data_IF_156499871770
#
_entry.id   IF_156499871770
#
_cell.length_a   1.000
_cell.length_b   1.000
_cell.length_c   1.000
_cell.angle_alpha   90.00
_cell.angle_beta   90.00
_cell.angle_gamma   90.00
#
_symmetry.space_group_name_H-M   'P 1'
#
loop_
_entity.id
_entity.type
_entity.pdbx_description
1 polymer ?
#
# COMPACT_ATOMS: atom_id res chain seq x y z
N UNK A 1 -33.86 -6.92 -9.54
CA UNK A 1 -33.11 -6.93 -10.35
C UNK A 1 -33.54 -5.85 -10.89
N UNK A 2 -35.02 -5.51 -10.79
CA UNK A 2 -35.54 -4.30 -11.66
C UNK A 2 -35.11 -2.87 -11.39
N UNK A 3 -34.65 -2.16 -10.11
CA UNK A 3 -34.06 -0.73 -9.54
C UNK A 3 -32.60 -0.99 -10.44
N UNK A 4 -31.43 -1.96 -10.48
CA UNK A 4 -30.12 -1.86 -11.33
C UNK A 4 -30.57 -2.02 -12.36
N UNK A 5 -31.23 -2.93 -13.00
CA UNK A 5 -31.95 -2.74 -14.75
C UNK A 5 -32.20 -1.44 -15.02
N UNK A 6 -33.02 -0.52 -14.03
CA UNK A 6 -33.22 0.83 -14.38
C UNK A 6 -32.60 1.69 -14.18
N UNK A 7 -31.29 1.59 -13.71
CA UNK A 7 -30.21 2.56 -12.95
C UNK A 7 -29.42 2.22 -14.13
N UNK A 8 -28.92 1.02 -14.39
CA UNK A 8 -28.51 0.73 -16.07
C UNK A 8 -28.55 1.24 -16.98
N UNK A 9 -29.99 1.11 -17.27
CA UNK A 9 -30.87 1.30 -17.97
C UNK A 9 -30.49 3.27 -17.99
N UNK A 10 -30.50 3.90 -17.17
CA UNK A 10 -30.86 5.43 -17.02
C UNK A 10 -29.42 5.89 -17.55
N UNK A 11 -28.14 4.94 -17.24
CA UNK A 11 -26.71 5.55 -17.28
C UNK A 11 -26.07 5.50 -15.88
N UNK A 12 -27.03 5.02 -14.90
CA UNK A 12 -26.61 5.74 -13.58
C UNK A 12 -25.40 4.68 -12.92
N UNK A 13 -25.44 3.30 -13.74
CA UNK A 13 -24.35 2.29 -13.17
C UNK A 13 -23.74 1.54 -14.25
N UNK A 14 -22.89 1.40 -14.54
CA UNK A 14 -21.79 0.53 -15.70
C UNK A 14 -22.49 -1.16 -15.76
N UNK A 15 -22.91 -1.46 -16.39
CA UNK A 15 -23.44 -2.75 -16.58
C UNK A 15 -22.41 -4.05 -16.70
N UNK A 16 -22.21 -4.78 -15.72
CA UNK A 16 -22.08 -6.22 -15.68
C UNK A 16 -22.06 -6.77 -16.89
N UNK A 17 -21.40 -8.15 -17.09
CA UNK A 17 -21.76 -8.90 -18.68
C UNK A 17 -22.53 -9.91 -18.12
N UNK A 18 -23.02 -10.36 -16.91
CA UNK A 18 -24.06 -11.12 -16.41
C UNK A 18 -24.41 -11.15 -14.52
N UNK A 19 -25.04 -11.53 -14.29
CA UNK A 19 -25.72 -11.43 -13.00
C UNK A 19 -25.25 -12.82 -12.47
N UNK A 20 -24.38 -13.78 -13.27
CA UNK A 20 -23.92 -15.21 -12.87
C UNK A 20 -22.83 -15.14 -11.48
N UNK A 21 -23.09 -15.88 -10.42
CA UNK A 21 -21.80 -16.25 -9.76
C UNK A 21 -20.18 -16.47 -9.93
N UNK A 22 -20.26 -16.88 -11.28
CA UNK A 22 -18.61 -16.51 -11.85
C UNK A 22 -18.36 -15.70 -12.29
N UNK A 23 -19.29 -14.26 -12.68
CA UNK A 23 -19.01 -12.94 -12.66
C UNK A 23 -18.78 -12.16 -11.70
N UNK A 24 -19.92 -12.75 -10.72
CA UNK A 24 -20.24 -11.86 -9.83
C UNK A 24 -18.61 -12.04 -8.59
N UNK A 25 -17.99 -12.85 -8.85
CA UNK A 25 -16.18 -13.45 -8.15
C UNK A 25 -15.28 -12.88 -8.63
N UNK A 26 -15.91 -12.62 -9.91
CA UNK A 26 -14.65 -11.76 -10.30
C UNK A 26 -14.38 -10.36 -10.32
N UNK A 27 -15.99 -9.70 -9.92
CA UNK A 27 -16.15 -8.88 -9.51
C UNK A 27 -15.98 -8.59 -8.47
N UNK A 28 -15.64 -9.38 -7.23
CA UNK A 28 -15.88 -9.03 -6.11
C UNK A 28 -13.73 -8.95 -6.24
N UNK A 29 -12.86 -9.67 -7.06
CA UNK A 29 -11.64 -9.82 -7.56
C UNK A 29 -10.89 -8.66 -7.75
N UNK A 30 -11.87 -7.95 -9.03
CA UNK A 30 -11.92 -6.38 -9.55
C UNK A 30 -11.88 -5.82 -8.37
N UNK A 31 -12.74 -5.71 -7.40
CA UNK A 31 -12.90 -4.65 -6.41
C UNK A 31 -12.07 -4.39 -5.95
N UNK A 32 -11.47 -5.19 -5.16
CA UNK A 32 -10.34 -5.13 -3.99
C UNK A 32 -8.96 -4.69 -5.11
N UNK A 33 -8.86 -5.00 -6.37
CA UNK A 33 -7.81 -4.69 -6.82
C UNK A 33 -8.24 -3.31 -7.64
N UNK A 34 -8.79 -2.89 -7.93
CA UNK A 34 -9.29 -1.63 -7.99
C UNK A 34 -8.97 -0.50 -6.73
N UNK A 35 -9.63 -0.88 -5.40
CA UNK A 35 -9.17 -0.34 -3.89
C UNK A 35 -7.60 -0.61 -4.05
N UNK A 36 -6.72 -0.87 -4.22
CA UNK A 36 -5.41 -1.16 -4.11
C UNK A 36 -5.03 -0.01 -5.05
N UNK A 37 -5.25 0.10 -6.25
CA UNK A 37 -4.84 0.98 -6.99
C UNK A 37 -5.18 2.54 -6.54
N UNK A 38 -6.59 2.34 -6.46
CA UNK A 38 -6.99 3.93 -5.75
C UNK A 38 -6.33 4.59 -4.97
N UNK A 39 -5.68 3.65 -3.56
CA UNK A 39 -5.01 3.70 -2.53
C UNK A 39 -3.61 4.02 -2.94
N UNK A 40 -3.17 3.27 -3.64
CA UNK A 40 -1.69 4.03 -4.32
C UNK A 40 -2.02 4.73 -5.11
N UNK A 41 -3.19 5.32 -5.94
CA UNK A 41 -2.68 6.71 -6.77
C UNK A 41 -3.22 7.47 -5.84
N UNK A 42 -4.26 7.82 -4.94
CA UNK A 42 -4.66 8.83 -3.79
C UNK A 42 -3.17 9.11 -3.17
N UNK A 43 -2.33 8.54 -3.08
CA UNK A 43 -1.33 9.00 -2.28
C UNK A 43 -0.22 9.52 -2.87
N UNK A 44 0.18 9.01 -3.82
CA UNK A 44 0.62 9.84 -5.24
C UNK A 44 0.29 10.95 -5.14
N UNK A 45 -1.35 11.14 -5.48
CA UNK A 45 -1.82 12.70 -5.66
C UNK A 45 -1.67 13.73 -4.90
N UNK A 46 -1.84 12.90 -3.37
CA UNK A 46 -1.13 13.85 -1.93
C UNK A 46 0.02 14.37 -1.95
N UNK A 47 0.55 14.05 -2.66
CA UNK A 47 2.02 14.40 -2.72
C UNK A 47 2.08 15.50 -3.11
N UNK A 48 1.27 16.00 -4.14
CA UNK A 48 1.18 17.28 -5.05
C UNK A 48 1.83 16.82 -5.88
N UNK A 49 3.11 15.90 -6.39
CA UNK A 49 4.24 16.05 -7.05
C UNK A 49 3.65 15.49 -8.78
N UNK A 50 3.46 16.30 -9.53
CA UNK A 50 3.17 16.05 -10.85
C UNK A 50 4.13 14.89 -11.73
N UNK A 51 5.37 14.39 -11.25
CA UNK A 51 5.99 13.87 -11.82
C UNK A 51 5.53 11.91 -11.78
N UNK A 52 4.75 11.73 -10.52
CA UNK A 52 4.57 10.81 -10.38
C UNK A 52 3.17 10.20 -11.23
N UNK A 53 2.67 11.12 -11.44
CA UNK A 53 1.64 10.97 -12.88
C UNK A 53 2.39 11.00 -14.48
N UNK A 54 3.47 11.56 -14.37
CA UNK A 54 4.18 11.36 -15.43
C UNK A 54 4.86 10.01 -15.75
N UNK A 55 5.98 9.57 -14.44
CA UNK A 55 6.26 8.75 -14.26
C UNK A 55 5.34 7.32 -14.52
N UNK A 56 4.09 7.34 -13.92
CA UNK A 56 3.08 6.00 -14.55
C UNK A 56 2.39 6.09 -15.74
N UNK A 57 2.78 7.36 -16.58
CA UNK A 57 2.20 7.20 -17.67
C UNK A 57 3.86 6.76 -19.00
N UNK A 58 5.13 7.04 -18.46
CA UNK A 58 6.16 6.37 -19.13
C UNK A 58 6.14 5.12 -19.02
N UNK A 59 5.89 4.20 -17.48
CA UNK A 59 6.07 3.09 -17.81
C UNK A 59 4.54 2.27 -18.42
N UNK A 60 3.85 2.58 -18.85
CA UNK A 60 2.97 1.75 -19.83
C UNK A 60 3.28 2.25 -21.22
N UNK A 61 4.76 2.60 -21.64
CA UNK A 61 5.01 2.69 -23.29
C UNK A 61 6.04 2.18 -23.28
N UNK A 62 6.08 1.34 -24.38
CA UNK A 62 6.85 0.07 -24.86
C UNK A 62 8.26 1.08 -25.26
N UNK A 63 8.30 2.54 -25.88
CA UNK A 63 9.10 3.12 -25.88
C UNK A 63 10.06 3.06 -24.85
N UNK A 64 9.67 2.75 -23.40
CA UNK A 64 10.67 3.18 -22.23
C UNK A 64 10.68 2.03 -21.27
N UNK A 65 10.51 0.99 -21.97
CA UNK A 65 10.69 -0.21 -21.24
C UNK A 65 12.77 -0.65 -20.92
N UNK A 66 13.30 -0.10 -21.39
CA UNK A 66 14.68 0.06 -21.17
C UNK A 66 15.07 0.67 -20.44
N UNK A 67 14.39 1.80 -20.04
CA UNK A 67 14.72 3.03 -18.67
C UNK A 67 14.10 2.49 -18.05
N UNK A 68 12.77 1.77 -18.12
CA UNK A 68 11.99 1.30 -16.84
C UNK A 68 12.91 -0.69 -16.33
N UNK A 69 13.51 -1.23 -17.15
CA UNK A 69 14.05 -2.22 -16.71
C UNK A 69 15.24 -1.51 -15.79
N UNK A 70 15.95 -0.45 -15.77
CA UNK A 70 16.77 0.21 -15.06
C UNK A 70 16.08 0.72 -13.99
N UNK A 71 14.70 1.56 -14.23
CA UNK A 71 14.39 1.55 -12.79
C UNK A 71 14.29 0.33 -11.66
N UNK A 72 13.55 -0.99 -12.17
CA UNK A 72 13.27 -1.72 -11.40
C UNK A 72 14.78 -2.48 -11.00
N UNK A 73 15.87 -2.80 -11.73
CA UNK A 73 17.16 -2.77 -11.01
C UNK A 73 17.56 -2.49 -9.74
N UNK A 74 16.95 -1.04 -9.76
CA UNK A 74 17.42 0.18 -8.51
C UNK A 74 16.87 -0.32 -7.41
N UNK A 75 15.40 -0.85 -7.67
CA UNK A 75 14.86 -1.41 -6.63
C UNK A 75 15.26 -2.38 -5.40
N UNK A 76 15.84 -3.30 -5.59
CA UNK A 76 16.98 -3.80 -4.71
C UNK A 76 17.84 -2.64 -3.73
N UNK A 77 18.81 -1.98 -4.40
CA UNK A 77 19.11 -0.91 -3.71
C UNK A 77 18.46 -0.19 -2.86
N UNK A 78 17.65 0.45 -3.00
CA UNK A 78 16.77 0.89 -2.13
C UNK A 78 16.35 0.95 -1.01
N UNK A 79 15.94 -1.09 -1.11
CA UNK A 79 15.76 -1.72 0.43
C UNK A 79 17.44 -1.48 1.22
N UNK A 80 17.99 -1.99 0.07
CA UNK A 80 19.24 -1.53 1.06
C UNK A 80 19.82 -0.68 2.16
N UNK A 81 19.46 0.32 1.13
CA UNK A 81 19.83 1.88 1.71
C UNK A 81 18.77 2.39 2.56
N UNK A 82 17.76 2.34 2.80
CA UNK A 82 16.63 2.58 3.65
C UNK A 82 16.74 1.14 4.99
N UNK A 83 17.48 0.11 4.90
CA UNK A 83 17.63 -0.20 6.29
C UNK A 83 18.79 -0.18 6.42
N UNK A 84 19.79 0.51 5.84
CA UNK A 84 21.02 0.90 6.71
C UNK A 84 20.27 2.42 7.18
N UNK A 85 20.14 3.20 6.68
CA UNK A 85 19.56 4.84 7.03
C UNK A 85 18.67 4.10 8.73
N UNK A 86 17.67 2.54 9.08
CA UNK A 86 17.40 2.88 9.94
C UNK A 86 18.24 2.46 10.92
N UNK A 87 19.64 2.00 10.88
CA UNK A 87 20.19 1.61 12.21
C UNK A 87 21.21 2.89 12.19
N UNK A 88 21.58 3.64 11.49
CA UNK A 88 22.19 4.82 11.50
C UNK A 88 21.22 6.23 12.23
N UNK A 89 19.77 5.90 12.40
CA UNK A 89 19.12 6.38 13.14
C UNK A 89 18.85 6.48 14.75
N UNK A 90 19.63 5.16 14.84
CA UNK A 90 19.54 4.07 16.21
C UNK A 90 20.63 4.96 17.00
N UNK A 91 22.02 4.93 16.19
CA UNK A 91 23.11 5.25 16.49
C UNK A 91 23.98 6.45 15.36
N UNK A 92 23.51 7.52 15.18
CA UNK A 92 24.02 8.38 14.42
C UNK A 92 25.74 8.48 14.38
N UNK A 93 26.02 9.04 13.01
CA UNK A 93 27.60 8.95 12.51
C UNK A 93 27.62 10.32 11.80
N UNK A 94 28.35 11.16 12.29
CA UNK A 94 29.15 12.59 11.67
C UNK A 94 30.15 12.34 10.87
N UNK A 95 30.54 12.31 9.87
CA UNK A 95 32.08 11.94 9.07
C UNK A 95 31.92 13.51 8.42
N UNK A 96 33.31 14.15 8.67
CA UNK A 96 33.09 16.14 7.87
C UNK A 96 33.44 15.19 6.38
N UNK A 97 32.71 16.58 5.46
CA UNK A 97 32.50 16.21 3.68
C UNK A 97 34.01 15.45 3.18
N UNK A 98 35.11 16.76 3.80
CA UNK A 98 36.54 16.77 3.43
C UNK A 98 37.46 15.10 3.94
N UNK A 99 36.65 14.38 4.96
CA UNK A 99 36.93 13.03 4.95
C UNK A 99 36.82 12.31 3.41
N UNK A 100 35.78 12.44 3.11
CA UNK A 100 35.14 11.48 2.05
C UNK A 100 35.95 11.65 0.63
N UNK A 101 36.97 13.21 0.71
CA UNK A 101 38.02 13.49 -0.38
C UNK A 101 38.95 13.24 -0.04
N UNK A 102 39.57 12.87 0.84
CA UNK A 102 40.88 12.44 1.54
C UNK A 102 41.46 10.75 2.01
N UNK A 103 41.94 10.07 0.88
CA UNK A 103 42.36 8.81 0.65
C UNK A 103 43.04 8.17 2.04
N UNK A 104 43.61 9.52 2.51
CA UNK A 104 44.58 8.72 3.78
C UNK A 104 43.30 8.97 5.51
N UNK A 105 42.26 9.69 5.01
CA UNK A 105 41.67 9.80 5.66
C UNK A 105 40.49 8.39 6.49
N UNK A 106 39.87 7.73 5.19
CA UNK A 106 39.64 6.64 4.02
C UNK A 106 40.21 5.07 4.94
N UNK A 107 42.12 5.72 4.65
CA UNK A 107 42.99 4.90 5.37
C UNK A 107 42.94 4.77 6.54
N UNK A 108 42.93 5.88 7.40
CA UNK A 108 42.56 6.03 9.01
C UNK A 108 41.55 5.37 9.53
N UNK A 109 39.95 5.27 9.02
CA UNK A 109 39.15 4.98 9.60
C UNK A 109 39.49 3.26 9.18
N UNK A 110 39.49 2.89 8.18
CA UNK A 110 40.18 1.66 7.96
C UNK A 110 40.64 0.69 9.41
N UNK A 111 41.93 1.34 9.66
CA UNK A 111 42.91 0.76 10.39
C UNK A 111 42.30 1.29 11.47
N UNK A 112 41.36 2.14 12.08
CA UNK A 112 40.21 2.39 13.50
C UNK A 112 39.41 1.12 13.49
N UNK A 113 38.98 0.57 12.24
CA UNK A 113 37.93 -0.30 12.49
C UNK A 113 38.41 -1.85 12.68
N UNK A 114 39.72 -1.79 12.32
CA UNK A 114 40.43 -2.87 12.63
C UNK A 114 41.50 -3.08 14.36
N UNK A 115 41.43 -2.09 15.05
CA UNK A 115 42.93 -1.84 15.81
C UNK A 115 42.30 -0.67 16.76
N UNK A 116 41.22 -0.74 16.79
CA UNK A 116 40.43 0.93 17.60
C UNK A 116 41.54 2.09 17.81
N UNK A 117 42.60 2.50 16.52
CA UNK A 117 43.73 3.26 16.54
C UNK A 117 43.90 3.86 15.15
N UNK A 118 43.09 4.74 14.62
CA UNK A 118 43.64 5.27 13.82
C UNK A 118 44.82 5.53 12.84
N UNK A 119 45.53 5.92 14.04
CA UNK A 119 47.08 7.05 13.33
C UNK A 119 48.43 5.77 13.82
N UNK A 120 47.85 4.92 14.16
CA UNK A 120 48.82 4.08 14.94
C UNK A 120 49.85 4.74 15.88
N UNK A 121 51.00 4.31 16.19
CA UNK A 121 52.09 4.85 17.28
C UNK A 121 52.81 5.96 16.56
N UNK A 122 53.06 5.86 15.02
CA UNK A 122 54.21 7.23 14.02
C UNK A 122 53.40 6.99 12.89
N UNK A 123 52.67 8.08 12.79
CA UNK A 123 52.57 9.09 11.38
C UNK A 123 52.84 10.54 12.09
N UNK A 124 53.89 10.84 11.95
CA UNK A 124 54.34 12.41 11.21
C UNK A 124 53.70 12.76 10.23
N UNK A 125 52.86 14.02 10.01
CA UNK A 125 52.39 14.56 8.77
C UNK A 125 50.98 14.36 8.88
N UNK A 126 50.25 15.66 7.85
CA UNK A 126 48.99 15.47 7.30
C UNK A 126 48.05 16.00 8.62
N UNK A 127 48.31 17.32 8.88
CA UNK A 127 47.66 18.16 10.25
C UNK A 127 45.89 18.00 9.64
N UNK A 128 45.37 18.18 8.45
CA UNK A 128 43.94 17.94 7.47
C UNK A 128 43.21 16.83 8.13
N UNK A 129 44.22 15.94 8.04
CA UNK A 129 43.28 14.70 7.95
C UNK A 129 43.43 14.29 9.71
N UNK A 130 44.41 14.17 10.52
CA UNK A 130 44.42 14.42 11.94
C UNK A 130 43.20 14.95 12.25
N UNK A 131 43.13 16.30 11.72
CA UNK A 131 41.61 17.34 12.17
C UNK A 131 40.32 16.96 11.58
N UNK A 132 40.48 16.25 10.18
CA UNK A 132 38.76 15.68 9.48
C UNK A 132 38.51 14.70 10.48
N UNK A 133 39.53 13.23 11.01
CA UNK A 133 39.07 11.89 11.43
C UNK A 133 39.37 12.29 12.65
N UNK A 134 39.53 13.33 13.29
CA UNK A 134 39.17 14.03 14.82
C UNK A 134 37.95 14.08 15.38
N UNK A 135 36.97 14.72 14.08
CA UNK A 135 35.91 15.58 14.17
C UNK A 135 34.92 14.83 13.65
N UNK A 136 35.32 13.38 13.49
CA UNK A 136 34.52 12.25 13.65
C UNK A 136 33.61 12.32 14.92
N UNK A 137 32.00 12.14 14.82
CA UNK A 137 31.00 11.24 15.90
C UNK A 137 30.55 10.38 15.77
N UNK A 138 30.46 9.55 16.69
CA UNK A 138 29.13 8.75 16.99
C UNK A 138 28.11 8.78 18.10
N UNK A 139 27.30 9.22 17.62
CA UNK A 139 26.01 9.69 18.91
C UNK A 139 26.38 10.65 19.59
N UNK A 140 27.58 11.49 18.99
CA UNK A 140 27.37 13.10 19.36
C UNK A 140 29.56 12.68 19.72
N UNK A 141 30.00 11.17 20.29
CA UNK A 141 31.32 11.81 20.83
C UNK A 141 32.21 10.79 19.78
N UNK A 142 33.88 11.23 20.33
CA UNK A 142 34.58 10.36 19.53
C UNK A 142 34.71 9.02 19.66
N UNK A 143 34.85 8.23 18.28
CA UNK A 143 34.84 7.16 18.36
C UNK A 143 36.20 6.56 19.46
N UNK A 144 35.57 5.74 20.29
CA UNK A 144 37.09 4.85 20.95
C UNK A 144 37.11 3.73 21.11
N UNK A 145 36.18 2.96 20.63
CA UNK A 145 36.49 1.47 20.79
C UNK A 145 36.47 1.20 18.62
N UNK A 146 36.72 -0.15 18.97
CA UNK A 146 36.88 -1.15 17.55
C UNK A 146 35.34 -1.02 17.26
N UNK A 147 34.12 -1.00 18.11
CA UNK A 147 32.83 -1.26 17.32
C UNK A 147 32.91 0.26 16.96
N UNK A 148 33.03 1.34 18.04
CA UNK A 148 32.75 2.64 17.50
C UNK A 148 33.29 2.76 15.52
N UNK A 149 34.25 2.74 15.51
CA UNK A 149 35.75 2.43 14.29
C UNK A 149 34.83 1.70 13.11
N UNK A 150 34.19 0.34 13.41
CA UNK A 150 33.60 -0.09 12.77
C UNK A 150 32.52 0.21 11.75
N UNK A 151 31.18 0.57 12.90
CA UNK A 151 30.19 1.57 12.93
C UNK A 151 30.64 3.01 11.85
N UNK A 152 31.78 3.45 12.06
CA UNK A 152 32.77 4.65 11.22
C UNK A 152 32.75 4.24 9.86
N UNK A 153 33.18 3.09 9.68
CA UNK A 153 33.69 2.43 8.77
C UNK A 153 32.22 1.74 7.81
N UNK A 154 31.47 1.40 8.03
CA UNK A 154 29.82 1.20 7.51
C UNK A 154 29.36 2.65 7.03
N UNK A 155 29.43 3.48 7.66
CA UNK A 155 29.32 4.76 7.45
C UNK A 155 29.69 5.29 5.86
N UNK A 156 31.08 5.30 6.43
CA UNK A 156 31.77 5.56 5.26
C UNK A 156 31.40 4.70 3.43
N UNK A 157 30.98 3.34 3.95
CA UNK A 157 30.47 2.58 2.63
C UNK A 157 29.42 2.76 2.23
N UNK A 158 28.51 2.73 3.52
CA UNK A 158 27.33 3.45 2.88
C UNK A 158 27.20 5.11 1.49
N UNK A 159 27.84 5.73 2.52
CA UNK A 159 28.14 7.51 1.51
C UNK A 159 28.68 6.31 0.33
N UNK A 160 29.19 5.73 -0.44
CA UNK A 160 29.73 5.25 -1.80
C UNK A 160 28.85 4.54 -2.45
N UNK A 161 27.92 3.98 -1.67
CA UNK A 161 26.76 3.37 -1.88
C UNK A 161 25.68 4.44 -2.42
N UNK A 162 25.30 4.94 -1.52
CA UNK A 162 24.53 6.58 -1.89
C UNK A 162 25.12 7.68 -3.61
N UNK A 163 26.31 7.40 -3.50
CA UNK A 163 27.09 8.20 -4.31
C UNK A 163 26.83 7.41 -5.30
N UNK A 164 26.66 6.18 -5.51
CA UNK A 164 26.74 4.88 -6.89
C UNK A 164 25.65 5.19 -7.29
N UNK A 165 24.52 4.68 -6.15
CA UNK A 165 22.88 5.02 -6.36
C UNK A 165 22.78 5.69 -7.47
N UNK A 166 22.78 7.65 -6.58
CA UNK A 166 22.33 8.79 -7.28
C UNK A 166 22.84 8.58 -8.47
N UNK A 167 24.29 8.71 -8.94
CA UNK A 167 24.69 8.33 -10.62
C UNK A 167 23.80 7.60 -11.04
N UNK A 168 23.34 6.59 -11.17
CA UNK A 168 22.29 5.76 -12.08
C UNK A 168 20.90 6.02 -11.94
N UNK A 169 20.89 6.74 -10.69
CA UNK A 169 19.54 7.04 -11.14
C UNK A 169 19.39 7.97 -11.74
N UNK A 170 19.96 9.10 -11.55
CA UNK A 170 20.12 10.31 -12.30
C UNK A 170 20.01 10.47 -13.53
N UNK A 171 20.67 9.01 -14.15
CA UNK A 171 21.32 8.82 -15.80
C UNK A 171 19.60 8.54 -16.01
N UNK A 172 18.72 8.35 -15.36
CA UNK A 172 17.48 7.66 -16.02
C UNK A 172 16.04 9.07 -14.94
N UNK A 173 16.85 9.01 -14.46
CA UNK A 173 15.29 10.28 -14.14
C UNK A 173 14.85 10.99 -14.70
N UNK A 174 15.45 11.80 -15.77
CA UNK A 174 14.88 13.16 -16.73
C UNK A 174 14.28 12.04 -17.86
N UNK A 175 15.13 11.03 -18.45
CA UNK A 175 14.08 10.51 -19.22
C UNK A 175 12.70 9.61 -18.76
N UNK A 176 12.59 9.29 -17.42
CA UNK A 176 11.63 9.21 -16.91
C UNK A 176 10.52 9.88 -16.31
N UNK A 177 11.45 11.29 -16.32
CA UNK A 177 10.71 12.81 -16.02
C UNK A 177 11.02 12.56 -14.03
N UNK A 178 11.18 11.95 -13.77
CA UNK A 178 11.58 11.35 -12.17
C UNK A 178 12.85 12.67 -11.09
N UNK A 179 12.59 13.58 -10.38
CA UNK A 179 13.57 14.31 -9.86
C UNK A 179 15.06 13.51 -9.42
N UNK A 180 15.78 14.60 -9.89
CA UNK A 180 17.18 13.86 -9.49
C UNK A 180 17.27 13.95 -7.62
N UNK A 181 18.14 12.81 -7.62
CA UNK A 181 18.76 12.33 -6.39
C UNK A 181 19.91 13.46 -5.79
N UNK A 182 20.44 13.26 -4.78
CA UNK A 182 21.89 14.27 -4.14
C UNK A 182 22.79 12.20 -3.41
N UNK A 183 23.86 12.20 -3.55
CA UNK A 183 24.68 11.30 -3.34
C UNK A 183 25.35 11.41 -2.42
N UNK A 184 24.39 11.91 -1.06
CA UNK A 184 24.81 11.87 0.17
C UNK A 184 23.86 10.94 1.24
N UNK A 185 24.74 10.72 2.42
CA UNK A 185 23.96 9.77 3.25
C UNK A 185 23.24 10.63 4.29
N UNK A 186 23.44 12.04 4.17
CA UNK A 186 22.50 13.24 4.39
C UNK A 186 21.20 13.31 4.27
N UNK A 187 20.89 12.83 2.45
CA UNK A 187 19.85 12.74 1.72
C UNK A 187 18.90 11.35 1.61
N UNK A 188 19.41 10.49 2.33
CA UNK A 188 18.96 9.64 2.18
C UNK A 188 17.37 9.46 2.92
N UNK A 189 16.67 10.26 3.60
CA UNK A 189 15.08 10.55 3.45
C UNK A 189 15.13 10.89 2.33
N UNK A 190 15.53 11.88 1.54
CA UNK A 190 14.93 12.48 0.44
C UNK A 190 14.68 11.15 -0.44
N UNK A 191 15.66 10.45 -0.66
CA UNK A 191 15.84 9.37 -1.58
C UNK A 191 14.82 8.37 -1.27
N UNK A 192 15.01 8.01 -0.26
CA UNK A 192 13.52 7.08 0.26
C UNK A 192 12.29 7.77 -0.56
N UNK A 193 12.10 8.89 0.42
CA UNK A 193 10.29 9.52 -0.26
C UNK A 193 10.39 9.36 -1.98
N UNK A 194 11.48 9.98 -2.41
CA UNK A 194 11.39 9.91 -4.30
C UNK A 194 11.40 8.31 -4.60
N UNK A 195 12.02 7.31 -3.58
CA UNK A 195 12.22 6.19 -4.88
C UNK A 195 11.35 5.88 -4.29
N UNK A 196 10.47 5.74 -3.34
CA UNK A 196 9.10 5.21 -2.45
C UNK A 196 8.02 5.50 -3.81
N UNK A 197 7.97 6.71 -3.65
CA UNK A 197 7.23 7.53 -4.62
C UNK A 197 7.06 6.56 -6.63
N UNK A 198 8.21 6.65 -7.03
CA UNK A 198 8.75 6.34 -7.94
C UNK A 198 8.06 4.58 -8.38
N UNK A 199 8.97 3.98 -6.65
CA UNK A 199 7.74 2.39 -6.96
C UNK A 199 6.82 2.09 -7.43
N UNK A 200 6.10 3.51 -6.62
CA UNK A 200 4.16 3.20 -6.47
C UNK A 200 3.99 3.34 -7.88
N UNK A 201 4.28 4.49 -8.08
CA UNK A 201 4.03 4.77 -9.60
C UNK A 201 4.43 3.84 -10.68
N UNK A 202 5.36 3.56 -10.50
CA UNK A 202 5.78 2.07 -11.42
C UNK A 202 5.19 0.74 -10.85
N UNK A 203 4.32 0.48 -9.87
CA UNK A 203 3.68 -0.52 -9.55
C UNK A 203 2.02 -0.34 -10.19
N UNK A 204 1.44 1.16 -10.27
CA UNK A 204 0.47 1.30 -10.80
C UNK A 204 0.45 1.25 -12.58
N UNK A 205 1.96 1.80 -12.91
CA UNK A 205 1.94 1.19 -14.56
C UNK A 205 2.34 0.72 -15.54
N UNK A 206 2.64 -0.68 -14.22
CA UNK A 206 3.31 -2.10 -14.99
C UNK A 206 1.95 -2.86 -14.98
N UNK A 207 1.70 -3.01 -13.49
CA UNK A 207 0.90 -4.14 -12.86
C UNK A 207 -0.69 -3.66 -13.04
N UNK A 208 -1.13 -2.27 -12.14
CA UNK A 208 -2.38 -1.84 -12.16
C UNK A 208 -2.85 -1.98 -13.82
N UNK A 209 -2.47 -1.09 -14.25
CA UNK A 209 -2.92 -0.67 -15.62
C UNK A 209 -2.89 -1.10 -16.77
N UNK A 210 -2.28 -2.16 -16.42
CA UNK A 210 -2.09 -3.35 -17.35
C UNK A 210 -2.84 -4.42 -17.44
N UNK A 211 -3.04 -5.25 -16.05
CA UNK A 211 -4.08 -5.61 -15.42
C UNK A 211 -5.59 -5.41 -15.29
N UNK A 212 -5.66 -4.44 -15.24
CA UNK A 212 -7.00 -4.03 -14.57
C UNK A 212 -8.38 -4.19 -15.36
N UNK A 213 -7.66 -3.74 -17.16
CA UNK A 213 -8.39 -3.58 -17.79
C UNK A 213 -9.16 -5.21 -18.42
N UNK A 214 -7.67 -5.97 -18.37
CA UNK A 214 -7.81 -7.74 -18.42
C UNK A 214 -8.88 -8.46 -17.54
N UNK A 215 -9.04 -7.68 -16.67
CA UNK A 215 -9.96 -8.14 -15.57
C UNK A 215 -11.29 -7.35 -15.50
N UNK A 216 -11.48 -5.68 -16.07
CA UNK A 216 -12.38 -5.72 -15.86
C UNK A 216 -13.58 -6.10 -17.71
N UNK A 217 -12.51 -6.44 -18.27
CA UNK A 217 -13.23 -7.27 -19.53
C UNK A 217 -14.18 -8.04 -19.01
N UNK A 218 -13.37 -9.26 -18.08
CA UNK A 218 -14.27 -10.09 -18.13
C UNK A 218 -15.66 -9.80 -16.90
N UNK A 219 -15.75 -8.54 -16.58
CA UNK A 219 -16.91 -8.10 -15.22
C UNK A 219 -17.55 -7.31 -15.99
N UNK A 220 -17.63 -6.34 -16.96
CA UNK A 220 -18.32 -5.28 -17.43
C UNK A 220 -18.36 -5.98 -19.01
N UNK A 221 -19.95 -5.47 -19.26
CA UNK A 221 -20.34 -5.63 -20.85
C UNK A 221 -19.10 -4.87 -21.79
N UNK A 222 -19.29 -3.21 -21.09
CA UNK A 222 -18.52 -2.23 -21.46
C UNK A 222 -17.44 -1.95 -20.20
N UNK A 223 -15.96 -2.17 -20.57
CA UNK A 223 -15.41 -1.89 -19.22
C UNK A 223 -14.57 -0.01 -19.33
N UNK A 224 -14.69 0.08 -18.09
CA UNK A 224 -14.69 1.21 -18.40
C UNK A 224 -12.47 1.73 -18.04
N UNK A 225 -12.08 1.56 -19.28
CA UNK A 225 -10.57 1.58 -19.63
C UNK A 225 -10.01 3.05 -18.96
N UNK A 226 -10.64 4.11 -19.59
CA UNK A 226 -10.29 5.05 -19.16
C UNK A 226 -9.95 5.47 -17.80
N UNK A 227 -10.88 5.19 -17.03
CA UNK A 227 -10.90 5.17 -15.93
C UNK A 227 -10.58 4.48 -14.88
N UNK A 228 -10.00 3.67 -15.22
CA UNK A 228 -8.98 2.37 -14.76
C UNK A 228 -7.31 2.47 -14.57
N UNK A 229 -7.31 3.28 -15.93
CA UNK A 229 -5.81 3.98 -16.06
C UNK A 229 -5.61 5.71 -15.65
N UNK A 230 -6.84 5.93 -15.09
CA UNK A 230 -7.15 7.24 -14.60
C UNK A 230 -6.25 7.93 -12.78
N UNK A 231 -7.10 8.86 -12.71
CA UNK A 231 -6.41 9.09 -10.92
C UNK A 231 -7.27 8.26 -10.20
N UNK A 232 -7.24 8.55 -8.97
CA UNK A 232 -7.94 8.06 -7.75
C UNK A 232 -8.84 8.14 -7.97
N UNK A 233 -9.54 9.67 -8.22
CA UNK A 233 -10.69 9.64 -8.55
C UNK A 233 -11.85 8.83 -9.34
N UNK A 234 -11.46 8.46 -10.76
CA UNK A 234 -11.83 7.90 -11.61
C UNK A 234 -11.47 6.50 -11.20
N UNK A 235 -10.38 5.79 -10.42
CA UNK A 235 -10.49 4.90 -10.04
C UNK A 235 -11.81 4.58 -9.03
N UNK A 236 -12.07 5.28 -8.08
CA UNK A 236 -13.13 4.90 -7.33
C UNK A 236 -14.50 4.43 -7.64
N UNK A 237 -14.52 6.08 -8.77
CA UNK A 237 -16.15 5.93 -9.58
C UNK A 237 -16.23 4.28 -9.97
N UNK A 238 -15.32 3.86 -10.44
CA UNK A 238 -14.90 2.26 -11.04
C UNK A 238 -15.30 1.31 -9.61
N UNK A 239 -15.36 1.50 -8.87
CA UNK A 239 -15.07 1.03 -6.94
C UNK A 239 -16.35 0.87 -6.73
N UNK A 240 -17.12 2.14 -6.69
CA UNK A 240 -18.25 2.36 -6.44
C UNK A 240 -19.58 1.83 -7.43
N UNK A 241 -19.05 1.38 -8.48
CA UNK A 241 -20.13 0.99 -9.45
C UNK A 241 -19.81 -0.62 -8.99
N UNK A 242 -19.05 -1.16 -8.88
CA UNK A 242 -18.72 -2.34 -8.62
C UNK A 242 -19.90 -3.10 -7.20
N UNK A 243 -19.25 -2.11 -6.03
CA UNK A 243 -19.95 -2.15 -5.08
C UNK A 243 -21.49 -2.33 -4.56
N UNK A 244 -21.73 -1.21 -5.07
CA UNK A 244 -23.58 -1.44 -5.65
C UNK A 244 -23.56 -2.73 -6.38
N UNK A 245 -23.02 -3.34 -7.40
CA UNK A 245 -23.71 -4.70 -7.93
C UNK A 245 -23.53 -5.74 -6.86
N UNK A 246 -22.63 -5.62 -6.39
CA UNK A 246 -22.16 -7.23 -5.15
C UNK A 246 -23.55 -6.90 -3.95
N UNK A 247 -23.37 -5.74 -3.55
CA UNK A 247 -24.42 -5.57 -2.79
C UNK A 247 -25.43 -5.89 -2.73
N UNK A 248 -26.28 -5.79 -4.43
CA UNK A 248 -27.31 -5.60 -4.73
C UNK A 248 -27.72 -7.42 -4.99
N UNK A 249 -26.51 -8.46 -5.61
CA UNK A 249 -26.66 -9.28 -5.87
C UNK A 249 -26.32 -9.73 -4.16
N UNK A 250 -25.72 -9.88 -3.16
CA UNK A 250 -25.84 -10.21 -2.00
C UNK A 250 -27.57 -9.80 -1.33
N UNK A 251 -28.08 -8.84 -1.65
CA UNK A 251 -29.88 -8.69 -1.29
C UNK A 251 -30.60 -10.07 -2.11
N UNK A 252 -30.39 -10.12 -3.16
CA UNK A 252 -31.07 -10.75 -3.96
C UNK A 252 -30.78 -12.79 -3.51
N UNK A 253 -29.99 -12.65 -2.94
CA UNK A 253 -29.45 -14.19 -2.52
C UNK A 253 -29.96 -14.03 -0.77
N UNK A 254 -30.36 -12.68 -0.44
CA UNK A 254 -30.99 -12.78 0.78
C UNK A 254 -32.64 -13.36 0.72
N UNK A 255 -33.17 -12.88 -0.72
CA UNK A 255 -34.63 -13.68 -0.92
C UNK A 255 -35.00 -14.74 -0.23
N UNK A 256 -34.29 -15.81 -0.59
CA UNK A 256 -34.27 -17.19 -0.86
C UNK A 256 -34.48 -17.78 0.57
N UNK A 257 -33.48 -17.31 1.34
CA UNK A 257 -33.42 -18.12 2.89
C UNK A 257 -34.93 -17.48 3.40
N UNK A 258 -35.08 -16.19 3.29
CA UNK A 258 -36.26 -15.20 3.89
C UNK A 258 -38.01 -15.88 3.31
N UNK A 259 -37.72 -16.06 1.82
CA UNK A 259 -38.78 -17.19 1.12
C UNK A 259 -38.76 -18.46 2.53
N UNK A 260 -37.63 -19.10 2.30
CA UNK A 260 -37.68 -20.33 3.39
C UNK A 260 -37.78 -20.20 4.65
N UNK A 261 -37.77 -18.83 5.17
CA UNK A 261 -37.87 -18.80 6.87
C UNK A 261 -39.85 -18.64 6.63
N UNK A 262 -39.92 -18.00 6.30
CA UNK A 262 -41.12 -17.81 5.85
C UNK A 262 -42.29 -19.15 5.68
N UNK A 263 -41.89 -19.74 4.62
CA UNK A 263 -42.03 -21.27 4.40
C UNK A 263 -42.32 -22.07 5.19
N UNK A 264 -41.46 -22.53 6.39
CA UNK A 264 -40.75 -23.40 7.92
C UNK A 264 -42.04 -22.43 8.65
N UNK A 265 -41.90 -20.90 8.98
CA UNK A 265 -43.01 -20.30 9.97
C UNK A 265 -44.53 -20.93 9.25
N UNK A 266 -44.91 -21.22 7.92
CA UNK A 266 -46.11 -21.33 7.79
C UNK A 266 -46.87 -22.57 8.40
N UNK A 267 -47.48 -22.31 8.82
CA UNK A 267 -48.89 -24.04 9.24
C UNK A 267 -48.09 -24.28 10.59
N UNK A 268 -47.10 -22.90 11.40
CA UNK A 268 -46.71 -23.26 13.12
C UNK A 268 -47.94 -22.42 13.49
N UNK A 269 -47.95 -22.54 14.79
CA UNK A 269 -49.16 -21.69 15.57
C UNK A 269 -48.51 -21.84 17.30
N UNK A 270 -48.72 -20.27 17.83
CA UNK A 270 -47.76 -19.96 18.80
C UNK A 270 -47.41 -18.92 19.02
N UNK A 271 -47.30 -18.52 20.42
CA UNK A 271 -46.69 -16.46 20.51
C UNK A 271 -45.21 -16.78 19.92
N UNK A 272 -44.49 -17.38 20.23
CA UNK A 272 -43.08 -17.37 19.72
C UNK A 272 -43.39 -17.57 17.81
N UNK A 273 -44.12 -18.66 17.29
CA UNK A 273 -43.81 -18.78 15.85
C UNK A 273 -44.31 -17.11 15.46
N UNK A 274 -45.59 -16.69 15.92
CA UNK A 274 -46.35 -15.10 15.54
C UNK A 274 -45.20 -14.19 15.74
N UNK A 275 -44.56 -14.40 16.54
CA UNK A 275 -43.66 -13.10 16.68
C UNK A 275 -42.39 -13.11 15.93
N UNK A 276 -41.97 -14.39 15.39
CA UNK A 276 -41.10 -14.72 14.98
C UNK A 276 -41.09 -14.41 13.44
N UNK A 277 -42.41 -14.40 12.62
CA UNK A 277 -43.22 -14.50 11.32
C UNK A 277 -43.30 -13.05 11.69
N UNK A 278 -44.20 -11.91 12.32
CA UNK A 278 -43.19 -10.54 12.72
C UNK A 278 -41.87 -10.45 11.99
N UNK A 279 -41.23 -10.57 12.58
CA UNK A 279 -39.92 -10.18 12.68
C UNK A 279 -39.54 -10.69 11.67
N UNK A 280 -39.40 -11.59 10.53
CA UNK A 280 -39.00 -11.54 9.33
C UNK A 280 -39.79 -11.10 8.09
N UNK A 281 -40.89 -10.27 8.55
CA UNK A 281 -41.82 -9.71 7.64
C UNK A 281 -41.63 -7.86 7.82
N UNK A 282 -41.68 -7.79 9.00
CA UNK A 282 -40.96 -6.26 9.37
C UNK A 282 -40.31 -5.92 9.61
N UNK A 283 -39.19 -6.61 9.96
CA UNK A 283 -37.72 -6.54 10.47
C UNK A 283 -36.48 -6.82 9.98
N UNK A 284 -36.77 -7.80 9.26
CA UNK A 284 -35.80 -8.86 8.57
C UNK A 284 -35.48 -7.86 7.19
N UNK A 285 -34.68 -7.05 6.81
CA UNK A 285 -34.02 -6.39 5.73
C UNK A 285 -34.28 -5.12 5.75
N UNK A 286 -35.32 -4.27 7.15
CA UNK A 286 -35.44 -2.73 7.45
C UNK A 286 -34.61 -1.95 7.24
N UNK A 287 -33.69 -0.99 6.13
CA UNK A 287 -32.67 -0.15 6.78
C UNK A 287 -32.35 0.64 7.72
N UNK A 288 -33.48 0.91 8.42
CA UNK A 288 -33.69 1.70 10.00
C UNK A 288 -33.45 0.53 11.20
N UNK A 289 -32.78 -0.64 10.94
CA UNK A 289 -32.33 -0.95 11.81
C UNK A 289 -30.96 -1.71 11.68
N UNK A 290 -30.02 -1.90 12.66
CA UNK A 290 -28.68 -1.96 12.67
C UNK A 290 -28.95 -3.69 12.40
N UNK A 291 -28.00 -4.18 11.96
CA UNK A 291 -27.40 -5.74 11.91
C UNK A 291 -27.45 -6.14 13.44
N UNK A 292 -26.61 -5.64 14.30
CA UNK A 292 -26.76 -5.79 15.58
C UNK A 292 -28.25 -5.56 16.46
N UNK A 293 -28.61 -4.75 16.31
CA UNK A 293 -30.00 -4.47 17.04
C UNK A 293 -31.22 -5.99 16.63
N UNK A 294 -31.45 -6.09 14.30
CA UNK A 294 -31.70 -7.31 14.17
C UNK A 294 -31.46 -8.97 14.92
N UNK A 295 -30.05 -9.02 15.13
CA UNK A 295 -29.16 -9.97 15.71
C UNK A 295 -29.86 -10.18 17.14
N UNK A 296 -29.72 -9.05 18.50
CA UNK A 296 -30.36 -8.89 19.60
C UNK A 296 -31.82 -9.39 19.52
N UNK A 297 -32.69 -8.93 18.72
CA UNK A 297 -33.67 -9.22 18.75
C UNK A 297 -34.14 -10.69 18.12
N UNK A 298 -33.74 -11.35 17.40
CA UNK A 298 -33.59 -12.90 16.87
C UNK A 298 -32.94 -13.36 18.12
N UNK A 299 -31.94 -13.10 18.62
CA UNK A 299 -31.85 -13.95 20.06
C UNK A 299 -32.45 -14.03 21.08
N UNK A 300 -33.19 -13.03 21.39
CA UNK A 300 -34.18 -12.66 22.34
C UNK A 300 -35.67 -13.59 21.97
N UNK A 301 -35.71 -13.61 20.65
CA UNK A 301 -36.72 -14.78 20.29
C UNK A 301 -36.66 -15.89 20.60
N UNK A 302 -35.63 -16.82 20.15
CA UNK A 302 -34.64 -17.63 20.54
C UNK A 302 -34.62 -18.53 21.66
N UNK A 303 -34.30 -17.47 22.52
CA UNK A 303 -34.40 -17.64 24.39
C UNK A 303 -35.61 -18.01 25.02
N UNK A 304 -36.56 -17.70 24.70
CA UNK A 304 -38.06 -17.87 25.18
C UNK A 304 -38.33 -19.07 24.65
N UNK A 305 -37.83 -19.35 23.07
CA UNK A 305 -38.27 -20.92 23.18
C UNK A 305 -37.68 -22.10 24.04
N UNK A 306 -36.35 -21.99 25.45
CA UNK A 306 -36.05 -22.46 26.60
C UNK A 306 -36.46 -22.44 27.75
N UNK A 307 -37.73 -21.62 28.17
CA UNK A 307 -38.41 -21.55 29.23
C UNK A 307 -39.69 -22.34 28.90
N UNK A 308 -39.63 -23.75 29.23
CA UNK A 308 -41.14 -24.10 29.34
C UNK A 308 -42.08 -23.96 30.26
N UNK A 309 -43.35 -23.49 30.40
CA UNK A 309 -44.11 -22.97 30.91
C UNK A 309 -43.97 -23.68 32.47
N UNK A 310 -44.05 -22.08 33.28
CA UNK A 310 -44.82 -22.16 34.93
C UNK A 310 -45.58 -22.66 34.66
N UNK A 311 -46.65 -23.50 35.01
CA UNK A 311 -48.00 -23.49 35.52
C UNK A 311 -47.79 -23.41 37.08
N UNK A 312 -48.69 -22.58 36.97
CA UNK A 312 -49.70 -21.66 37.89
C UNK A 312 -50.22 -22.93 38.66
N UNK A 313 -49.62 -23.27 40.05
CA UNK A 313 -50.74 -24.30 40.85
C UNK A 313 -51.39 -22.58 41.87
N UNK A 314 -52.60 -23.11 42.04
CA UNK A 314 -52.97 -22.51 43.05
C UNK A 314 -52.96 -22.51 44.56
#
# INVERSE_FOLDING_TARGET
MRAIESEVVKGGLLALRAASPEVLEEARELLAAVEGAAALAQELEETGEVWTAQLRHKCRQAAFTSERQALEALFSDVALLINERREFLKRPVEVPDAAFSMPKALEAIARGAESGKPFGVFRVGGGEVKESVGAIRVAGRPPESIDDWKHVQRYVALQEMVRSFSVRWNAIAELLSMPKVRGSVSKLRDIELISGNAYKAHLLGTNHDTHLPVRAERVFAKPPIQQLKGTSTQLREVWEHLRRHLMHAELELAVVPRATLREKLAGTSGPISEALRRFVDEELGCAALSAECVMARYSGLACRRATPGRRTCA
#
